data_IF_147304992027
#
_entry.id   IF_147304992027
#
_cell.length_a   1.000
_cell.length_b   1.000
_cell.length_c   1.000
_cell.angle_alpha   90.00
_cell.angle_beta   90.00
_cell.angle_gamma   90.00
#
_symmetry.space_group_name_H-M   'P 1'
#
loop_
_entity.id
_entity.type
_entity.pdbx_description
1 polymer ?
#
# COMPACT_ATOMS: atom_id res chain seq x y z
N UNK A 1 -8.70 5.45 1.24
CA UNK A 1 -8.84 4.32 0.21
C UNK A 1 -7.39 3.73 0.65
N UNK A 2 -7.12 2.56 0.76
CA UNK A 2 -5.99 1.90 1.15
C UNK A 2 -5.88 0.60 0.03
N UNK A 3 -4.80 0.97 -0.96
CA UNK A 3 -4.52 -0.21 -1.79
C UNK A 3 -3.13 -0.86 -2.26
N UNK A 4 -2.95 -1.61 -3.39
CA UNK A 4 -1.78 -1.99 -3.66
C UNK A 4 -1.86 -1.40 -5.26
N UNK A 5 -0.95 -0.36 -5.97
CA UNK A 5 -0.82 -0.24 -7.01
C UNK A 5 0.44 -0.99 -7.87
N UNK A 6 0.52 -1.09 -9.17
CA UNK A 6 1.65 -1.07 -9.83
C UNK A 6 1.27 0.06 -10.74
N UNK A 7 2.56 0.49 -10.85
CA UNK A 7 2.70 2.08 -11.64
C UNK A 7 3.97 2.15 -12.30
N UNK A 8 4.13 2.75 -12.65
CA UNK A 8 5.76 3.20 -13.23
C UNK A 8 6.00 4.82 -13.17
N UNK A 9 5.05 5.44 -12.40
CA UNK A 9 4.53 6.79 -12.46
C UNK A 9 5.79 7.68 -11.04
N UNK A 10 6.47 6.70 -10.43
CA UNK A 10 6.86 6.51 -8.74
C UNK A 10 8.23 5.68 -8.97
N UNK A 11 9.29 6.26 -9.63
CA UNK A 11 10.30 5.47 -9.82
C UNK A 11 10.80 5.13 -8.39
N UNK A 12 11.14 5.92 -7.86
CA UNK A 12 11.65 5.93 -6.35
C UNK A 12 10.93 4.84 -5.51
N UNK A 13 9.59 4.24 -5.76
CA UNK A 13 9.37 3.50 -5.14
C UNK A 13 8.94 2.09 -5.66
N UNK A 14 9.53 2.36 -6.98
CA UNK A 14 9.77 1.36 -7.41
C UNK A 14 8.62 0.54 -8.15
N UNK A 15 8.42 -1.00 -9.03
CA UNK A 15 7.53 -1.28 -10.06
C UNK A 15 6.30 -0.98 -9.37
N UNK A 16 6.20 -1.46 -7.89
CA UNK A 16 4.06 -2.04 -6.82
C UNK A 16 4.85 -0.84 -5.69
N UNK A 17 3.77 -0.32 -5.00
CA UNK A 17 3.70 0.43 -3.97
C UNK A 17 2.63 0.22 -3.68
N UNK A 18 2.17 0.32 -2.05
CA UNK A 18 0.82 0.41 -1.16
C UNK A 18 1.03 1.96 -1.48
N UNK A 19 -0.60 2.49 -1.02
CA UNK A 19 -0.74 3.72 -1.21
C UNK A 19 -1.97 3.82 -0.11
N UNK A 20 -2.10 5.26 0.78
CA UNK A 20 -3.21 5.03 1.94
C UNK A 20 -3.34 6.64 1.16
N UNK A 21 -4.93 6.86 1.21
CA UNK A 21 -5.34 7.96 0.32
C UNK A 21 -6.65 8.49 1.57
N UNK A 22 -6.66 9.41 1.57
CA UNK A 22 -7.51 10.14 2.85
C UNK A 22 -8.36 11.35 2.16
N UNK A 23 -9.90 10.79 2.23
CA UNK A 23 -10.74 11.18 0.60
C UNK A 23 -10.09 10.62 -0.79
N UNK A 24 -10.27 12.00 -1.52
CA UNK A 24 -9.04 11.78 -2.60
C UNK A 24 -7.71 11.98 -2.95
N UNK A 25 -7.34 12.57 -1.97
CA UNK A 25 -5.86 12.72 -1.51
C UNK A 25 -4.85 11.77 -1.00
N UNK A 26 -4.16 11.35 -1.89
CA UNK A 26 -2.99 10.46 -1.47
C UNK A 26 -1.84 10.72 0.11
N UNK A 27 -2.24 10.24 1.33
CA UNK A 27 -1.39 10.79 1.90
C UNK A 27 -0.05 10.11 2.19
N UNK A 28 0.41 8.69 1.97
CA UNK A 28 1.19 7.91 2.13
C UNK A 28 1.00 6.71 1.09
N UNK A 29 2.83 6.97 1.24
CA UNK A 29 2.82 5.99 -0.37
C UNK A 29 4.17 4.27 0.42
N UNK A 30 4.36 3.29 0.33
CA UNK A 30 5.34 3.03 0.48
C UNK A 30 5.58 1.56 -0.53
N UNK A 31 6.89 1.07 -0.89
CA UNK A 31 7.47 0.38 -1.71
C UNK A 31 6.51 -0.79 -1.50
N UNK A 32 6.20 -1.70 -2.43
CA UNK A 32 6.30 -3.21 -2.25
C UNK A 32 6.76 -3.88 -3.54
N UNK A 33 7.31 -5.29 -2.85
CA UNK A 33 8.32 -6.02 -3.86
C UNK A 33 6.82 -6.85 -4.94
N UNK A 34 7.58 -6.23 -5.89
CA UNK A 34 6.84 -7.06 -7.27
C UNK A 34 6.87 -8.26 -7.06
N UNK A 35 5.72 -9.29 -8.01
CA UNK A 35 5.77 -10.90 -7.65
C UNK A 35 5.38 -10.91 -9.22
N UNK A 36 6.58 -11.48 -9.89
CA UNK A 36 6.30 -12.39 -10.89
C UNK A 36 5.37 -13.73 -10.98
N UNK A 37 4.29 -13.55 -10.86
CA UNK A 37 3.19 -14.75 -10.54
C UNK A 37 1.93 -14.33 -11.10
N UNK A 38 1.28 -15.59 -11.37
CA UNK A 38 -0.03 -14.82 -12.01
C UNK A 38 -1.49 -13.99 -11.06
N UNK A 39 -1.99 -13.19 -11.78
CA UNK A 39 -2.63 -11.94 -11.18
C UNK A 39 -3.37 -12.90 -9.90
N UNK A 40 -3.93 -13.43 -9.86
CA UNK A 40 -4.84 -14.38 -8.66
C UNK A 40 -4.19 -14.85 -7.32
N UNK A 41 -2.51 -15.05 -7.83
CA UNK A 41 -1.92 -15.35 -6.24
C UNK A 41 -1.51 -13.95 -5.67
N UNK A 42 -0.93 -13.20 -7.04
CA UNK A 42 -0.58 -12.26 -6.50
C UNK A 42 -1.80 -11.21 -5.85
N UNK A 43 -3.07 -11.21 -5.72
CA UNK A 43 -4.27 -10.40 -5.53
C UNK A 43 -4.41 -11.57 -3.42
N UNK A 44 -4.12 -13.03 -4.19
CA UNK A 44 -3.98 -13.77 -2.61
C UNK A 44 -3.03 -13.10 -1.77
N UNK A 45 -2.04 -13.47 -2.15
CA UNK A 45 -0.93 -12.86 -1.08
C UNK A 45 -1.23 -11.18 -0.74
N UNK A 46 -1.35 -10.20 -1.58
CA UNK A 46 -1.85 -9.15 -1.02
C UNK A 46 -2.93 -8.85 -0.04
N UNK A 47 -4.09 -9.88 0.14
CA UNK A 47 -4.89 -9.98 0.74
C UNK A 47 -4.88 -10.47 2.03
N UNK A 48 -3.63 -11.36 1.92
CA UNK A 48 -2.78 -12.17 3.31
C UNK A 48 -1.88 -10.75 4.03
N UNK A 49 -1.88 -9.64 3.50
CA UNK A 49 -0.86 -8.59 4.04
C UNK A 49 -2.12 -7.60 4.36
N UNK A 50 -3.08 -7.21 3.87
CA UNK A 50 -4.36 -6.40 4.16
C UNK A 50 -4.78 -6.00 5.42
N UNK A 51 -4.71 -7.00 6.55
CA UNK A 51 -4.75 -6.76 7.94
C UNK A 51 -4.01 -6.13 8.66
N UNK A 52 -2.29 -6.47 8.41
CA UNK A 52 -1.36 -6.11 8.84
C UNK A 52 -1.40 -4.66 8.27
N UNK A 53 -1.65 -4.29 6.76
CA UNK A 53 -1.90 -2.92 6.02
C UNK A 53 -2.50 -1.70 7.21
N UNK A 54 -3.89 -2.48 7.87
CA UNK A 54 -4.88 -1.68 8.52
C UNK A 54 -4.21 -1.51 9.65
N UNK A 55 -3.79 -2.43 10.24
CA UNK A 55 -3.38 -2.38 11.63
C UNK A 55 -2.52 -1.39 11.73
N UNK A 56 -1.50 -0.90 10.69
CA UNK A 56 -0.28 -0.16 11.04
C UNK A 56 -0.83 1.10 11.09
N UNK A 57 -2.22 1.46 10.37
CA UNK A 57 -3.09 3.01 10.28
C UNK A 57 -2.98 3.42 11.58
N UNK A 58 -1.98 4.81 11.49
CA UNK A 58 -2.33 5.61 12.34
C UNK A 58 -3.42 6.60 12.40
N UNK A 59 -4.25 7.15 13.13
CA UNK A 59 -5.29 8.58 13.50
C UNK A 59 -4.80 9.27 14.17
N UNK A 60 -4.16 10.43 13.71
CA UNK A 60 -4.26 12.09 14.23
C UNK A 60 -4.60 13.19 13.95
N UNK A 61 -5.62 13.84 14.73
CA UNK A 61 -6.03 14.88 14.55
C UNK A 61 -7.49 14.93 13.34
N UNK A 62 -7.47 13.85 13.13
CA UNK A 62 -8.27 13.96 12.14
C UNK A 62 -8.03 13.19 10.50
N UNK A 63 -6.68 12.94 10.45
CA UNK A 63 -5.86 12.20 9.57
C UNK A 63 -5.59 11.14 9.63
N UNK A 64 -5.25 10.21 8.94
CA UNK A 64 -4.85 8.69 8.91
C UNK A 64 -3.42 8.93 8.15
N UNK A 65 -2.20 8.38 8.65
CA UNK A 65 -1.50 7.59 8.62
C UNK A 65 -0.56 6.24 8.85
N UNK A 66 -0.22 6.18 7.46
CA UNK A 66 0.34 4.92 7.44
C UNK A 66 2.33 5.00 8.12
N UNK A 67 2.50 5.01 8.97
CA UNK A 67 4.20 5.50 9.42
C UNK A 67 5.15 4.41 8.76
N UNK A 68 4.64 3.05 8.97
CA UNK A 68 5.65 1.77 8.53
C UNK A 68 4.76 0.90 7.50
N UNK A 69 5.49 0.43 6.52
CA UNK A 69 4.77 -0.57 5.87
C UNK A 69 5.71 -1.64 6.19
N UNK A 70 5.15 -2.83 6.99
CA UNK A 70 5.46 -3.59 7.87
C UNK A 70 6.20 -5.15 6.90
N UNK A 71 6.43 -5.14 5.47
CA UNK A 71 6.63 -6.42 4.98
C UNK A 71 8.34 -6.10 3.76
#
# INVERSE_FOLDING_TARGET
MLGFHQDADHPDLGPCHIQLNHEDTPVDRHSASFLDAHPLAVLDDRLQQLPAAVEAIRWENGAPSLPTWPI
#
